data_IF_170998076297
#
_entry.id   IF_170998076297
#
_cell.length_a   1.000
_cell.length_b   1.000
_cell.length_c   1.000
_cell.angle_alpha   90.00
_cell.angle_beta   90.00
_cell.angle_gamma   90.00
#
_symmetry.space_group_name_H-M   'P 1'
#
loop_
_entity.id
_entity.type
_entity.pdbx_description
1 polymer ?
#
# COMPACT_ATOMS: atom_id res chain seq x y z
N UNK A 1 2.93 11.32 1.47
CA UNK A 1 2.51 10.28 1.64
C UNK A 1 1.15 10.39 1.15
N UNK A 2 0.62 9.85 0.07
CA UNK A 2 -0.31 10.15 -0.29
C UNK A 2 -1.37 8.81 0.38
N UNK A 3 -2.62 8.77 0.26
CA UNK A 3 -3.19 7.85 0.69
C UNK A 3 -4.78 7.87 -0.10
N UNK A 4 -4.86 6.36 -0.92
CA UNK A 4 -6.11 6.87 -1.93
C UNK A 4 -7.24 4.89 -1.61
N UNK A 5 -8.03 4.52 -1.62
CA UNK A 5 -8.43 3.64 -2.14
C UNK A 5 -8.92 3.07 -3.27
N UNK A 6 -8.46 1.86 -3.47
CA UNK A 6 -9.61 1.34 -4.49
C UNK A 6 -10.65 0.47 -4.73
N UNK A 7 -11.81 1.23 -5.48
CA UNK A 7 -13.19 0.24 -4.55
C UNK A 7 -13.88 -0.59 -5.37
N UNK A 8 -13.97 -1.67 -4.54
CA UNK A 8 -14.29 -2.76 -5.39
C UNK A 8 -15.93 -2.65 -5.36
N UNK A 9 -16.46 -3.26 -5.97
CA UNK A 9 -18.28 -2.79 -6.10
C UNK A 9 -18.78 -4.97 -5.29
N UNK A 10 -19.18 -4.54 -4.21
CA UNK A 10 -19.66 -6.46 -3.93
C UNK A 10 -20.68 -6.47 -4.60
N UNK A 11 -21.20 -8.27 -4.37
CA UNK A 11 -22.76 -8.59 -4.99
C UNK A 11 -23.88 -8.05 -4.26
N UNK A 12 -23.48 -7.83 -3.16
CA UNK A 12 -24.41 -7.51 -2.54
C UNK A 12 -25.00 -5.67 -2.42
N UNK A 13 -26.38 -5.14 -2.49
CA UNK A 13 -26.26 -3.64 -2.73
C UNK A 13 -26.15 -3.28 -1.33
N UNK A 14 -24.89 -2.25 -1.38
CA UNK A 14 -24.71 -1.17 -0.12
C UNK A 14 -23.47 -2.16 0.26
N UNK A 15 -22.77 -3.15 -0.49
CA UNK A 15 -21.62 -3.57 -0.21
C UNK A 15 -20.06 -3.54 -0.97
N UNK A 16 -19.21 -2.66 -0.64
CA UNK A 16 -18.04 -2.39 -1.12
C UNK A 16 -16.79 -3.04 -0.50
N UNK A 17 -16.07 -3.45 -1.18
CA UNK A 17 -14.64 -3.50 -0.37
C UNK A 17 -13.46 -2.86 -1.19
N UNK A 18 -12.68 -1.86 0.04
CA UNK A 18 -11.62 -0.66 0.33
C UNK A 18 -10.48 -1.64 -0.10
N UNK A 19 -9.75 -1.36 -0.75
CA UNK A 19 -8.44 -1.61 -0.83
C UNK A 19 -7.56 -0.46 -0.64
N UNK A 20 -6.77 -0.24 0.29
CA UNK A 20 -5.80 1.00 0.80
C UNK A 20 -4.35 1.08 -0.34
N UNK A 21 -4.01 1.89 -0.86
CA UNK A 21 -2.97 2.30 -1.29
C UNK A 21 -2.42 3.34 -1.15
N UNK A 22 -1.24 2.86 -0.73
CA UNK A 22 0.00 4.05 -0.02
C UNK A 22 1.06 4.80 -0.86
N UNK A 23 1.23 5.64 -1.16
CA UNK A 23 2.26 6.27 -2.60
C UNK A 23 3.51 7.08 -1.71
N UNK A 24 4.37 6.97 -2.04
CA UNK A 24 5.75 7.81 -1.49
C UNK A 24 6.10 8.05 -3.02
N UNK A 25 6.82 9.46 -2.74
CA UNK A 25 7.12 10.26 -4.32
C UNK A 25 8.57 10.24 -4.22
N UNK A 26 9.14 9.84 -5.30
CA UNK A 26 10.48 9.38 -5.41
C UNK A 26 11.22 10.80 -5.85
N UNK A 27 11.92 11.46 -5.42
CA UNK A 27 12.86 12.60 -5.59
C UNK A 27 13.40 12.29 -6.91
N UNK A 28 13.93 11.42 -8.03
CA UNK A 28 14.42 11.15 -8.90
C UNK A 28 13.31 10.63 -10.03
N UNK A 29 12.48 11.31 -11.39
CA UNK A 29 12.09 10.88 -12.07
C UNK A 29 12.33 9.61 -12.87
N UNK A 30 13.85 9.65 -12.82
CA UNK A 30 14.51 8.32 -13.50
C UNK A 30 14.79 6.95 -12.72
N UNK A 31 14.67 6.92 -11.52
CA UNK A 31 14.93 6.10 -10.70
C UNK A 31 14.19 5.09 -10.92
N UNK A 32 14.05 3.80 -10.99
CA UNK A 32 12.91 3.13 -10.99
C UNK A 32 12.13 2.89 -9.91
N UNK A 33 10.86 2.42 -10.23
CA UNK A 33 9.32 2.39 -9.81
C UNK A 33 9.32 1.28 -9.10
N UNK A 34 8.44 0.96 -7.61
CA UNK A 34 8.93 0.01 -6.80
C UNK A 34 7.17 -0.20 -5.94
N UNK A 35 6.99 -1.39 -6.19
CA UNK A 35 5.60 -1.71 -6.36
C UNK A 35 5.40 -2.86 -4.78
N UNK A 36 4.99 -2.99 -3.63
CA UNK A 36 4.50 -3.91 -2.43
C UNK A 36 3.53 -3.98 -1.97
N UNK A 37 3.53 -5.33 -2.05
CA UNK A 37 1.89 -5.78 -1.53
C UNK A 37 2.20 -7.10 -0.60
N UNK A 38 1.08 -6.91 0.58
CA UNK A 38 0.92 -8.15 1.57
C UNK A 38 -0.38 -8.71 1.78
N UNK A 39 -0.72 -9.80 2.28
CA UNK A 39 -2.14 -10.42 2.43
C UNK A 39 -2.45 -10.40 1.23
N UNK A 40 -1.94 -10.95 0.21
CA UNK A 40 -3.11 -11.86 -0.98
C UNK A 40 -3.69 -13.02 -0.37
N UNK A 41 -2.84 -14.23 0.18
CA UNK A 41 -3.55 -14.63 1.11
C UNK A 41 -4.29 -13.95 2.26
N UNK A 42 -5.28 -13.72 2.27
CA UNK A 42 -5.67 -12.51 3.55
C UNK A 42 -5.24 -13.30 5.05
N UNK A 43 -4.81 -14.11 5.53
CA UNK A 43 -4.21 -14.87 6.32
C UNK A 43 -2.45 -14.56 6.76
N UNK A 44 -2.27 -14.35 5.39
CA UNK A 44 -0.60 -14.01 5.87
C UNK A 44 -0.66 -12.85 6.33
N UNK A 45 -0.47 -12.53 7.76
CA UNK A 45 -0.54 -10.82 8.50
C UNK A 45 1.24 -11.02 8.81
N UNK A 46 2.16 -11.32 8.65
CA UNK A 46 3.78 -11.57 8.73
C UNK A 46 3.93 -10.31 7.77
N UNK A 47 3.69 -10.14 6.49
CA UNK A 47 4.09 -9.23 5.78
C UNK A 47 3.13 -7.97 5.92
N UNK A 48 2.05 -7.97 5.88
CA UNK A 48 1.40 -6.59 6.61
C UNK A 48 1.98 -5.77 7.88
N UNK A 49 1.81 -6.63 8.73
CA UNK A 49 3.21 -6.46 10.09
C UNK A 49 4.52 -5.18 9.54
N UNK A 50 4.98 -5.93 8.54
CA UNK A 50 6.59 -5.37 8.07
C UNK A 50 5.89 -4.21 7.03
N UNK A 51 4.92 -3.92 6.30
CA UNK A 51 4.50 -3.02 5.80
C UNK A 51 3.90 -1.62 6.75
N UNK A 52 3.65 -1.99 7.75
CA UNK A 52 3.11 -1.40 8.69
C UNK A 52 4.34 -0.44 9.24
N UNK A 53 5.16 -1.32 9.68
CA UNK A 53 6.76 -0.65 9.97
C UNK A 53 7.43 0.37 8.95
N UNK A 54 7.56 -0.73 7.81
CA UNK A 54 7.98 0.49 6.94
C UNK A 54 7.15 1.68 5.88
N UNK A 55 6.27 1.85 6.42
CA UNK A 55 5.60 3.15 6.15
C UNK A 55 5.93 3.92 6.52
N UNK A 56 6.33 3.87 8.25
CA UNK A 56 6.83 4.87 8.85
C UNK A 56 8.45 5.31 8.30
N UNK A 57 8.86 4.33 8.40
CA UNK A 57 10.03 4.43 8.00
C UNK A 57 10.55 5.09 6.43
N UNK A 58 9.13 4.76 5.88
CA UNK A 58 9.29 5.50 3.99
C UNK A 58 8.84 7.10 4.30
N UNK A 59 7.98 7.19 5.16
CA UNK A 59 7.16 8.84 5.25
C UNK A 59 8.54 9.52 6.07
N UNK A 60 9.01 8.89 7.05
CA UNK A 60 10.53 9.72 6.99
C UNK A 60 11.34 10.18 6.37
N UNK A 61 11.66 9.23 5.79
CA UNK A 61 12.64 8.88 4.49
C UNK A 61 11.71 9.78 3.35
N UNK A 62 10.85 9.96 2.95
CA UNK A 62 9.88 10.65 2.46
C UNK A 62 10.77 12.41 2.29
N UNK A 63 10.30 12.73 3.93
CA UNK A 63 10.33 13.91 4.74
C UNK A 63 11.76 14.66 4.30
N UNK A 64 12.53 13.74 4.19
CA UNK A 64 14.39 13.92 4.03
C UNK A 64 14.70 13.82 2.65
N UNK A 65 13.59 13.29 1.79
CA UNK A 65 14.18 13.50 0.54
C UNK A 65 14.83 12.36 0.19
N UNK A 66 14.91 11.35 0.87
CA UNK A 66 16.03 10.19 1.09
C UNK A 66 15.18 9.28 -0.33
N UNK A 67 14.10 9.35 -0.65
CA UNK A 67 13.12 7.99 -1.50
C UNK A 67 14.02 8.37 -2.95
N UNK A 68 14.13 7.50 -3.73
CA UNK A 68 14.56 7.94 -4.85
C UNK A 68 14.04 7.94 -6.17
N UNK A 69 12.80 6.92 -6.29
CA UNK A 69 12.29 6.60 -7.14
C UNK A 69 10.80 5.99 -6.14
N UNK A 70 9.86 6.81 -7.19
CA UNK A 70 8.29 6.23 -6.35
C UNK A 70 7.69 5.22 -5.97
N UNK A 71 7.08 4.69 -4.54
CA UNK A 71 6.93 3.65 -4.02
C UNK A 71 5.82 3.55 -3.50
N UNK A 72 4.89 2.72 -4.40
CA UNK A 72 3.56 2.01 -3.98
C UNK A 72 3.06 1.05 -3.22
N UNK A 73 2.89 0.94 -1.71
CA UNK A 73 2.47 -0.04 -0.71
C UNK A 73 1.06 -0.10 -1.01
N UNK A 74 0.64 -1.58 -0.90
CA UNK A 74 -0.61 -2.35 -0.81
C UNK A 74 -0.43 -2.94 0.74
N UNK A 75 -1.30 -2.83 1.89
CA UNK A 75 -0.44 -3.74 2.66
C UNK A 75 -1.72 -4.76 3.17
N UNK A 76 -2.34 -4.82 2.46
CA UNK A 76 -3.50 -5.66 2.38
C UNK A 76 -4.44 -5.61 1.31
N UNK A 77 -3.76 -6.56 0.33
CA UNK A 77 -4.33 -6.83 -1.18
C UNK A 77 -5.61 -7.63 -1.31
N UNK A 78 -6.17 -8.00 -0.47
CA UNK A 78 -7.26 -9.15 -0.18
C UNK A 78 -8.42 -8.89 0.09
N UNK A 79 -8.91 -7.58 0.26
CA UNK A 79 -10.16 -7.12 1.40
C UNK A 79 -11.27 -8.09 1.71
N UNK A 80 -11.70 -8.58 0.03
CA UNK A 80 -12.92 -9.60 0.36
C UNK A 80 -12.29 -11.07 0.84
N UNK A 81 -11.30 -11.81 0.90
CA UNK A 81 -10.61 -13.18 1.62
C UNK A 81 -10.64 -12.82 3.17
N UNK A 82 -10.85 -11.34 3.46
CA UNK A 82 -10.16 -11.01 5.10
C UNK A 82 -11.90 -11.03 5.60
N UNK A 83 -12.77 -11.00 5.12
CA UNK A 83 -14.12 -10.76 5.10
C UNK A 83 -14.96 -12.14 5.78
#
# INVERSE_FOLDING_TARGET
MDVSEIIIPGDTPGTEWRLPVLRFAGRDPKAPKTYIQAALHAGELPGTALLHFLSERLRRAESEGAVAGDITIVPQANPIGAA
#
